data_IF_174557987414
#
_entry.id   IF_174557987414
#
_cell.length_a   1.000
_cell.length_b   1.000
_cell.length_c   1.000
_cell.angle_alpha   90.00
_cell.angle_beta   90.00
_cell.angle_gamma   90.00
#
_symmetry.space_group_name_H-M   'P 1'
#
loop_
_entity.id
_entity.type
_entity.pdbx_description
1 polymer ?
#
# COMPACT_ATOMS: atom_id res chain seq x y z
N UNK A 1 4.87 -0.40 -2.32
CA UNK A 1 5.27 -1.24 -4.47
C UNK A 1 4.08 -0.96 -5.30
N UNK A 2 3.06 -1.40 -6.22
CA UNK A 2 2.46 -0.77 -6.67
C UNK A 2 0.93 -1.79 -6.78
N UNK A 3 0.02 -1.33 -7.83
CA UNK A 3 -1.23 -2.01 -7.97
C UNK A 3 -0.93 -3.83 -8.29
N UNK A 4 0.10 -4.17 -8.91
CA UNK A 4 0.54 -5.09 -9.11
C UNK A 4 0.97 -6.33 -7.99
N UNK A 5 1.17 -5.69 -7.00
CA UNK A 5 1.38 -6.46 -5.33
C UNK A 5 0.22 -6.24 -4.43
N UNK A 6 -0.36 -4.77 -4.33
CA UNK A 6 -1.01 -4.24 -3.33
C UNK A 6 -2.76 -4.65 -3.82
N UNK A 7 -3.05 -5.26 -5.21
CA UNK A 7 -4.55 -5.66 -5.24
C UNK A 7 -4.15 -7.13 -5.80
N UNK A 8 -3.42 -7.20 -6.85
CA UNK A 8 -3.45 -8.72 -7.38
C UNK A 8 -2.58 -9.58 -6.84
N UNK A 9 -1.63 -9.56 -6.11
CA UNK A 9 -0.91 -10.10 -5.19
C UNK A 9 -1.76 -10.33 -4.01
N UNK A 10 -2.28 -9.45 -3.42
CA UNK A 10 -3.25 -9.72 -2.34
C UNK A 10 -4.20 -10.65 -2.71
N UNK A 11 -4.70 -10.33 -3.40
CA UNK A 11 -5.95 -11.19 -3.85
C UNK A 11 -5.49 -12.98 -4.09
N UNK A 12 -4.69 -12.96 -4.92
CA UNK A 12 -4.32 -13.85 -5.15
C UNK A 12 -3.38 -14.86 -3.58
N UNK A 13 -3.16 -14.41 -2.93
CA UNK A 13 -2.51 -14.52 -1.28
C UNK A 13 -3.67 -15.18 -0.72
N UNK A 14 -4.78 -13.81 -0.12
CA UNK A 14 -5.89 -14.18 0.24
C UNK A 14 -6.78 -15.60 -0.30
N UNK A 15 -6.90 -15.02 -1.56
CA UNK A 15 -7.54 -16.68 -1.95
C UNK A 15 -6.90 -17.75 -1.27
N UNK A 16 -5.60 -18.27 -1.89
CA UNK A 16 -4.74 -18.91 -1.32
C UNK A 16 -4.49 -19.27 -0.19
N UNK A 17 -4.79 -18.12 0.33
CA UNK A 17 -5.04 -18.41 2.15
C UNK A 17 -6.16 -19.09 2.74
N UNK A 18 -7.27 -19.25 1.92
CA UNK A 18 -8.40 -19.70 2.33
C UNK A 18 -9.64 -18.86 2.39
N UNK A 19 -9.62 -17.61 2.29
CA UNK A 19 -10.57 -16.61 2.46
C UNK A 19 -11.37 -16.54 0.88
N UNK A 20 -12.59 -17.14 1.31
CA UNK A 20 -13.89 -16.80 -0.21
C UNK A 20 -13.43 -15.60 -1.23
N UNK A 21 -13.71 -15.75 -2.46
CA UNK A 21 -13.78 -14.71 -3.07
C UNK A 21 -14.18 -13.38 -2.84
N UNK A 22 -15.40 -13.09 -2.50
CA UNK A 22 -16.02 -11.56 -1.69
C UNK A 22 -15.07 -11.34 -1.12
N UNK A 23 -14.47 -11.97 -0.08
CA UNK A 23 -13.63 -11.48 1.11
C UNK A 23 -11.79 -11.59 0.55
N UNK A 24 -11.50 -12.19 -0.13
CA UNK A 24 -10.23 -11.81 -0.94
C UNK A 24 -9.59 -10.70 -1.66
N UNK A 25 -11.18 -10.21 -2.28
CA UNK A 25 -11.37 -9.16 -3.65
C UNK A 25 -11.31 -8.17 -2.15
N UNK A 26 -12.23 -7.95 -1.32
CA UNK A 26 -12.35 -6.88 -0.39
C UNK A 26 -11.21 -6.38 0.33
N UNK A 27 -10.15 -7.56 0.55
CA UNK A 27 -9.13 -7.49 1.61
C UNK A 27 -8.23 -6.93 0.56
N UNK A 28 -8.26 -7.24 -0.96
CA UNK A 28 -7.40 -6.57 -1.68
C UNK A 28 -7.40 -4.95 -2.62
N UNK A 29 -8.42 -5.14 -2.64
CA UNK A 29 -9.22 -3.51 -2.39
C UNK A 29 -8.63 -3.15 -1.42
N UNK A 30 -9.15 -3.44 -0.24
CA UNK A 30 -8.65 -2.41 1.25
C UNK A 30 -7.01 -2.07 1.14
N UNK A 31 -6.37 -2.97 0.47
CA UNK A 31 -5.11 -2.75 0.46
C UNK A 31 -4.77 -1.63 -0.34
N UNK A 32 -4.98 -1.83 -1.70
CA UNK A 32 -4.61 -0.85 -2.90
C UNK A 32 -5.39 0.47 -2.77
N UNK A 33 -6.70 0.13 -1.98
CA UNK A 33 -7.32 1.57 -2.00
C UNK A 33 -6.37 2.70 -1.02
N UNK A 34 -5.83 2.04 -0.33
CA UNK A 34 -4.68 2.95 0.53
C UNK A 34 -3.82 3.55 -0.13
N UNK A 35 -3.21 4.09 -1.26
CA UNK A 35 -2.70 4.44 -2.23
C UNK A 35 -3.43 5.56 -2.94
N UNK A 36 -5.35 4.81 -2.92
CA UNK A 36 -5.74 5.56 -3.63
C UNK A 36 -6.88 6.82 -3.13
N UNK A 37 -6.68 6.55 -1.72
CA UNK A 37 -7.50 7.53 -0.64
C UNK A 37 -6.58 9.05 -0.06
N UNK A 38 -7.01 9.80 -1.53
CA UNK A 38 -6.63 10.97 -1.65
C UNK A 38 -7.05 12.60 -0.84
N UNK A 39 -8.41 11.80 -0.45
CA UNK A 39 -9.45 12.34 0.11
C UNK A 39 -9.11 13.87 1.17
N UNK A 40 -9.19 15.07 0.70
CA UNK A 40 -8.51 16.49 1.26
C UNK A 40 -9.38 17.49 2.26
N UNK A 41 -10.86 16.99 2.20
CA UNK A 41 -11.56 17.74 3.25
C UNK A 41 -12.90 17.28 3.25
N UNK A 42 -13.96 17.80 4.47
CA UNK A 42 -14.79 16.98 5.05
C UNK A 42 -15.64 16.89 3.44
N UNK A 43 -16.60 16.04 3.46
CA UNK A 43 -17.42 15.84 2.64
C UNK A 43 -19.15 16.02 2.47
N UNK A 44 -20.08 16.58 2.17
CA UNK A 44 -20.83 16.76 2.47
C UNK A 44 -22.15 15.80 1.65
N UNK A 45 -22.84 15.00 2.50
CA UNK A 45 -23.34 13.73 1.99
C UNK A 45 -25.13 13.99 2.60
N UNK A 46 -25.79 14.34 1.80
CA UNK A 46 -27.20 15.02 1.92
C UNK A 46 -27.02 16.16 3.03
N UNK A 47 -27.49 16.33 4.69
CA UNK A 47 -27.57 16.52 5.24
C UNK A 47 -26.54 16.41 6.22
N UNK A 48 -25.80 15.85 6.02
CA UNK A 48 -24.33 15.04 7.02
C UNK A 48 -22.87 15.94 6.63
N UNK A 49 -22.14 15.78 7.09
CA UNK A 49 -21.04 15.67 7.02
C UNK A 49 -20.05 14.51 7.20
N UNK A 50 -19.77 13.62 6.21
CA UNK A 50 -18.83 12.86 6.38
C UNK A 50 -17.41 13.32 6.52
N UNK A 51 -16.25 12.93 7.46
CA UNK A 51 -15.04 13.24 7.22
C UNK A 51 -13.55 11.99 6.62
N UNK A 52 -13.67 11.62 5.30
CA UNK A 52 -13.03 10.88 5.03
C UNK A 52 -11.48 10.90 5.84
N UNK A 53 -10.83 9.95 5.65
CA UNK A 53 -9.25 9.87 6.42
C UNK A 53 -8.42 9.80 4.95
N UNK A 54 -7.26 10.40 4.69
CA UNK A 54 -6.35 10.43 3.79
C UNK A 54 -5.44 9.63 4.18
N UNK A 55 -5.12 8.86 3.14
CA UNK A 55 -4.27 7.17 3.51
C UNK A 55 -2.49 7.66 2.21
N UNK A 56 -3.06 8.35 1.29
CA UNK A 56 -1.79 8.83 0.66
C UNK A 56 -1.96 10.32 0.16
N UNK A 57 -0.82 10.90 0.25
CA UNK A 57 -0.69 12.10 -0.48
C UNK A 57 0.39 12.35 -1.34
N UNK A 58 0.13 13.27 -2.51
CA UNK A 58 0.88 13.43 -3.76
C UNK A 58 1.03 14.27 -3.82
N UNK A 59 2.25 15.44 -3.86
CA UNK A 59 2.58 16.93 -3.89
C UNK A 59 3.76 17.25 -3.33
N UNK A 60 4.20 18.45 -3.27
CA UNK A 60 5.02 19.58 -2.01
C UNK A 60 4.67 19.21 -0.85
N UNK A 61 3.50 19.67 -0.25
CA UNK A 61 2.85 19.28 0.99
C UNK A 61 3.16 18.52 2.18
N UNK A 62 4.34 17.19 1.51
CA UNK A 62 4.67 16.19 2.06
C UNK A 62 5.74 17.14 2.68
N UNK A 63 6.52 17.63 3.01
CA UNK A 63 7.15 18.61 4.31
C UNK A 63 6.50 19.24 5.46
N UNK A 64 5.07 19.14 5.24
CA UNK A 64 4.35 19.08 6.84
C UNK A 64 4.47 18.07 7.61
N UNK A 65 4.65 18.37 8.81
CA UNK A 65 4.30 17.14 9.73
C UNK A 65 3.62 16.45 9.98
N UNK A 66 2.57 17.09 9.97
CA UNK A 66 0.95 16.88 9.85
C UNK A 66 0.71 15.77 8.88
N UNK A 67 1.35 16.03 7.15
CA UNK A 67 1.43 14.73 6.33
C UNK A 67 2.20 13.77 6.82
N UNK A 68 3.58 13.85 7.56
CA UNK A 68 4.70 13.02 7.17
C UNK A 68 4.01 12.32 8.91
N UNK A 69 3.14 12.58 9.70
CA UNK A 69 2.63 12.01 11.27
C UNK A 69 1.53 10.84 10.67
N UNK A 70 0.45 11.50 10.40
CA UNK A 70 -0.38 11.22 10.03
C UNK A 70 -1.25 10.11 8.78
N UNK A 71 -0.03 10.16 7.68
CA UNK A 71 -0.13 9.74 6.43
C UNK A 71 1.03 8.76 6.29
N UNK A 72 1.92 8.90 6.21
CA UNK A 72 3.43 8.42 5.66
C UNK A 72 3.78 7.68 6.84
N UNK A 73 4.02 7.44 7.69
CA UNK A 73 4.28 6.79 8.89
C UNK A 73 3.28 5.86 9.07
N UNK A 74 1.74 6.23 9.31
CA UNK A 74 1.14 4.93 9.49
C UNK A 74 0.50 4.09 8.22
N UNK A 75 0.83 4.58 6.78
CA UNK A 75 0.53 3.62 6.29
C UNK A 75 1.48 3.13 5.17
N UNK A 76 2.83 4.00 4.94
CA UNK A 76 3.74 3.37 4.09
C UNK A 76 5.13 3.57 4.39
N UNK A 77 5.44 3.85 5.56
CA UNK A 77 6.45 3.81 6.47
C UNK A 77 7.02 3.69 7.54
N UNK A 78 6.44 3.02 8.24
CA UNK A 78 5.91 2.18 9.10
C UNK A 78 7.29 1.56 9.97
N UNK A 79 8.10 2.07 11.22
CA UNK A 79 9.38 2.01 12.13
C UNK A 79 9.47 0.58 11.93
N UNK A 80 11.06 0.28 12.27
CA UNK A 80 10.61 -1.39 12.38
C UNK A 80 10.19 -1.79 13.97
N UNK A 81 10.29 -0.60 14.41
CA UNK A 81 9.26 -1.31 16.44
C UNK A 81 9.26 0.23 17.16
N UNK A 82 7.67 0.39 17.77
CA UNK A 82 7.85 1.61 18.71
C UNK A 82 9.19 2.83 18.98
N UNK A 83 8.88 3.79 18.92
CA UNK A 83 10.05 4.40 19.26
C UNK A 83 9.75 4.86 21.12
N UNK A 84 10.99 3.96 21.83
CA UNK A 84 10.80 4.05 22.79
C UNK A 84 11.62 5.30 23.79
N UNK A 85 12.81 5.64 23.13
CA UNK A 85 14.04 6.50 23.66
C UNK A 85 14.85 6.91 22.49
N UNK A 86 15.38 8.41 22.71
CA UNK A 86 15.95 8.97 21.49
C UNK A 86 17.11 8.20 21.25
N UNK A 87 17.06 7.98 19.55
CA UNK A 87 18.02 7.44 19.06
C UNK A 87 17.41 6.18 18.74
N UNK A 88 16.33 5.79 18.92
CA UNK A 88 15.37 4.51 18.52
C UNK A 88 15.27 5.13 16.69
N UNK A 89 15.17 4.55 15.77
CA UNK A 89 15.30 4.41 14.30
C UNK A 89 13.71 4.64 14.08
N UNK A 90 13.87 5.60 12.74
CA UNK A 90 12.34 5.69 12.40
C UNK A 90 12.36 4.37 10.72
N UNK A 91 13.87 4.24 10.81
CA UNK A 91 14.04 3.06 9.30
C UNK A 91 12.47 2.02 9.38
N UNK A 92 12.04 2.22 8.12
CA UNK A 92 11.26 0.82 7.93
C UNK A 92 12.24 -0.32 8.06
N UNK A 93 11.42 -0.92 8.54
CA UNK A 93 11.94 -2.59 8.06
C UNK A 93 11.36 -3.69 7.69
N UNK A 94 11.60 -4.52 6.96
CA UNK A 94 10.87 -6.11 6.36
C UNK A 94 10.20 -6.22 7.35
N UNK A 95 8.92 -6.69 7.55
CA UNK A 95 8.05 -7.75 8.25
C UNK A 95 8.43 -7.52 9.77
N UNK A 96 8.57 -6.08 10.64
CA UNK A 96 8.82 -5.94 11.54
C UNK A 96 7.93 -6.18 12.40
N UNK A 97 8.21 -5.78 14.13
CA UNK A 97 7.51 -6.35 15.17
C UNK A 97 6.61 -5.17 14.78
N UNK A 98 6.37 -3.99 14.64
CA UNK A 98 5.40 -3.41 14.23
C UNK A 98 4.47 -3.46 13.77
N UNK A 99 4.72 -4.03 12.19
CA UNK A 99 3.78 -3.97 11.15
C UNK A 99 2.65 -5.19 11.91
N UNK A 100 3.46 -6.51 12.31
CA UNK A 100 2.74 -7.71 13.18
C UNK A 100 2.03 -6.89 14.38
N UNK A 101 1.82 -6.27 15.17
CA UNK A 101 1.00 -5.58 15.91
C UNK A 101 -0.14 -4.60 14.92
N UNK A 102 0.29 -3.90 13.97
CA UNK A 102 -0.47 -3.57 13.47
C UNK A 102 -1.69 -4.17 12.41
N UNK A 103 -1.03 -6.00 12.10
CA UNK A 103 -1.71 -6.77 11.81
C UNK A 103 -2.34 -7.41 12.69
N UNK A 104 -1.89 -7.63 14.04
CA UNK A 104 -2.82 -8.14 15.47
C UNK A 104 -4.23 -7.51 15.38
N UNK A 105 -3.89 -6.29 15.61
CA UNK A 105 -4.85 -4.66 15.35
C UNK A 105 -5.88 -5.21 14.76
N UNK A 106 -5.73 -4.99 13.03
CA UNK A 106 -6.70 -5.37 11.95
C UNK A 106 -7.14 -6.28 12.01
N UNK A 107 -6.63 -7.62 12.85
CA UNK A 107 -7.47 -8.97 13.20
C UNK A 107 -8.45 -8.84 14.20
N UNK A 108 -8.33 -8.59 15.23
CA UNK A 108 -8.93 -7.97 16.37
C UNK A 108 -10.53 -7.66 16.03
N UNK A 109 -10.56 -6.75 14.81
CA UNK A 109 -11.68 -5.95 14.44
C UNK A 109 -13.24 -7.13 14.31
N UNK A 110 -13.90 -6.76 15.70
CA UNK A 110 -14.91 -7.80 15.63
C UNK A 110 -16.22 -7.91 14.45
N UNK A 111 -16.48 -6.49 14.14
CA UNK A 111 -17.49 -6.72 12.91
C UNK A 111 -16.41 -7.33 11.59
N UNK A 112 -17.65 -8.63 11.29
CA UNK A 112 -17.13 -9.21 10.26
C UNK A 112 -16.81 -8.52 9.10
N UNK A 113 -18.01 -7.92 8.56
CA UNK A 113 -17.91 -7.08 7.49
C UNK A 113 -16.59 -6.08 7.15
N UNK A 114 -16.37 -5.37 8.57
CA UNK A 114 -15.21 -4.46 8.22
C UNK A 114 -13.30 -5.07 9.08
N UNK A 115 -13.58 -6.47 8.84
CA UNK A 115 -12.48 -7.60 9.37
C UNK A 115 -11.41 -7.58 8.33
N UNK A 116 -12.00 -7.69 7.10
CA UNK A 116 -11.26 -7.96 5.66
C UNK A 116 -10.86 -6.72 5.10
N UNK A 117 -11.48 -5.57 5.51
CA UNK A 117 -10.98 -4.12 5.13
C UNK A 117 -10.23 -3.92 6.02
N UNK A 118 -10.01 -3.99 7.09
CA UNK A 118 -9.25 -3.50 8.46
C UNK A 118 -7.93 -4.62 8.31
N UNK A 119 -8.20 -5.67 7.33
CA UNK A 119 -6.78 -6.66 7.17
C UNK A 119 -6.34 -5.89 5.32
N UNK A 120 -6.75 -5.94 4.84
CA UNK A 120 -6.07 -5.38 3.62
C UNK A 120 -5.50 -3.88 4.01
N UNK A 121 -5.83 -2.81 4.83
CA UNK A 121 -5.22 -1.78 5.03
C UNK A 121 -4.08 -2.07 6.03
N UNK A 122 -3.89 -3.18 6.99
CA UNK A 122 -2.57 -3.46 7.63
C UNK A 122 -1.77 -4.40 6.78
N UNK A 123 -2.17 -5.16 5.80
CA UNK A 123 -1.60 -5.98 4.89
C UNK A 123 -0.76 -5.36 3.93
N UNK A 124 -1.19 -3.55 3.48
CA UNK A 124 -0.71 -2.77 2.79
C UNK A 124 0.48 -2.10 3.04
N UNK A 125 0.33 -2.08 4.89
CA UNK A 125 1.83 -1.64 5.35
C UNK A 125 2.75 -2.22 5.63
N UNK A 126 1.96 -3.68 5.82
CA UNK A 126 3.36 -4.68 5.54
C UNK A 126 3.99 -4.94 4.31
N UNK A 127 3.24 -5.05 3.37
CA UNK A 127 3.92 -5.08 2.06
C UNK A 127 5.17 -4.11 1.60
N UNK A 128 4.55 -2.62 2.26
CA UNK A 128 5.45 -1.59 1.72
C UNK A 128 6.35 -1.58 3.29
N UNK A 129 6.51 -2.38 3.68
CA UNK A 129 7.65 -2.13 4.64
C UNK A 129 9.21 -2.93 4.30
N UNK A 130 8.60 -4.04 2.96
CA UNK A 130 9.78 -4.07 2.37
C UNK A 130 10.52 -3.12 1.22
N UNK A 131 9.34 -2.66 0.67
CA UNK A 131 8.96 -1.93 -0.38
C UNK A 131 10.07 -0.60 0.05
N UNK A 132 9.66 -0.23 0.89
CA UNK A 132 10.28 0.89 1.93
C UNK A 132 11.47 0.66 2.31
N UNK A 133 12.25 -0.51 2.66
CA UNK A 133 13.10 -0.83 3.65
C UNK A 133 14.06 -0.25 3.72
N UNK A 134 14.47 0.54 4.87
CA UNK A 134 15.68 1.29 4.90
C UNK A 134 15.07 3.20 4.73
N UNK A 135 13.88 3.24 4.50
CA UNK A 135 13.53 4.41 4.47
C UNK A 135 12.44 4.55 5.73
N UNK A 136 12.00 5.95 5.79
CA UNK A 136 11.46 6.45 6.98
C UNK A 136 10.71 7.74 6.11
N UNK A 137 9.18 7.65 6.99
CA UNK A 137 7.72 8.84 6.55
C UNK A 137 8.15 9.85 6.55
N UNK A 138 9.28 10.47 7.59
CA UNK A 138 9.67 11.79 8.28
C UNK A 138 10.84 12.40 7.20
N UNK A 139 11.15 13.86 6.95
CA UNK A 139 12.32 14.73 6.55
C UNK A 139 13.22 14.13 7.19
N UNK A 140 14.03 13.77 6.88
CA UNK A 140 15.44 13.23 7.83
C UNK A 140 16.44 13.10 6.43
N UNK A 141 17.71 13.34 7.16
CA UNK A 141 18.90 12.95 6.33
C UNK A 141 19.26 11.47 6.25
N UNK A 142 18.62 10.61 7.00
CA UNK A 142 18.41 9.06 6.84
C UNK A 142 17.83 8.60 5.34
N UNK A 143 16.79 9.67 4.87
CA UNK A 143 16.24 9.40 3.47
C UNK A 143 17.57 9.95 2.43
N UNK A 144 18.26 10.34 2.62
CA UNK A 144 18.94 11.03 2.22
C UNK A 144 19.94 10.14 1.22
N UNK A 145 20.26 9.52 0.01
CA UNK A 145 20.27 8.75 -0.89
C UNK A 145 20.83 9.35 -2.20
N UNK A 146 21.81 8.71 -2.95
CA UNK A 146 22.80 9.48 -3.68
C UNK A 146 23.42 7.82 -4.57
N UNK A 147 23.95 8.83 -6.21
CA UNK A 147 24.86 7.19 -6.94
C UNK A 147 24.07 6.10 -6.98
N UNK A 148 23.05 6.39 -7.18
CA UNK A 148 22.02 5.16 -7.93
C UNK A 148 22.61 5.10 -8.96
N UNK A 149 22.49 3.13 -8.96
CA UNK A 149 23.17 2.42 -10.05
C UNK A 149 21.47 1.30 -10.56
N UNK A 150 21.23 1.40 -11.53
CA UNK A 150 20.23 0.24 -11.75
C UNK A 150 20.89 -1.20 -12.30
N UNK A 151 20.61 -2.39 -12.15
CA UNK A 151 21.26 -3.65 -13.30
C UNK A 151 19.97 -4.04 -13.95
N UNK A 152 21.11 -3.47 -15.16
CA UNK A 152 20.30 -3.62 -16.68
C UNK A 152 21.39 -4.28 -17.45
N UNK A 153 21.02 -5.51 -18.05
CA UNK A 153 21.98 -6.22 -19.43
C UNK A 153 23.45 -6.83 -18.57
N UNK A 154 23.44 -7.25 -17.41
CA UNK A 154 24.47 -7.64 -17.10
C UNK A 154 25.06 -6.80 -15.75
N UNK A 155 25.09 -5.30 -15.93
CA UNK A 155 25.93 -4.58 -15.91
C UNK A 155 25.23 -3.44 -14.74
N UNK A 156 26.08 -2.57 -14.21
CA UNK A 156 25.51 -1.30 -13.34
C UNK A 156 25.75 -0.10 -14.10
N UNK A 157 24.40 0.48 -14.35
CA UNK A 157 24.40 1.44 -15.03
C UNK A 157 24.36 2.44 -13.99
N UNK A 158 25.11 3.95 -13.83
CA UNK A 158 25.09 4.70 -13.23
C UNK A 158 23.82 5.78 -13.43
N UNK A 159 22.78 6.39 -12.81
CA UNK A 159 21.77 7.13 -13.32
C UNK A 159 22.22 8.97 -13.25
N UNK A 160 23.71 8.98 -13.72
CA UNK A 160 23.79 10.28 -13.41
C UNK A 160 23.04 11.75 -13.26
N UNK A 161 22.37 11.29 -14.63
CA UNK A 161 21.38 12.63 -14.55
C UNK A 161 20.22 12.60 -13.94
N UNK A 162 19.67 11.27 -13.67
CA UNK A 162 18.26 11.28 -12.66
C UNK A 162 19.00 11.59 -11.36
N UNK A 163 20.26 11.07 -11.01
CA UNK A 163 20.75 11.23 -9.50
C UNK A 163 20.18 12.76 -9.02
N UNK A 164 20.96 13.72 -10.32
CA UNK A 164 21.07 15.05 -9.96
C UNK A 164 19.80 15.51 -9.96
N UNK A 165 18.54 15.14 -10.32
CA UNK A 165 17.31 15.26 -9.99
C UNK A 165 16.53 14.97 -9.07
N UNK A 166 16.89 13.38 -8.53
CA UNK A 166 16.29 13.21 -7.48
C UNK A 166 16.53 13.53 -6.48
N UNK A 167 17.68 14.07 -6.11
CA UNK A 167 18.96 15.02 -5.16
C UNK A 167 18.16 16.45 -4.85
N UNK A 168 17.12 16.42 -5.62
CA UNK A 168 16.74 17.94 -5.75
C UNK A 168 14.87 17.52 -5.37
N UNK A 169 15.27 16.20 -4.51
CA UNK A 169 13.61 15.81 -4.09
C UNK A 169 13.67 15.65 -2.52
N UNK A 170 12.82 16.22 -1.91
CA UNK A 170 12.87 15.41 -0.56
C UNK A 170 13.12 14.76 0.15
N UNK A 171 13.78 14.83 1.22
CA UNK A 171 13.99 13.64 1.99
C UNK A 171 13.11 13.28 2.91
N UNK A 172 12.03 12.42 2.20
CA UNK A 172 10.58 12.08 2.72
C UNK A 172 10.68 10.48 2.34
N UNK A 173 10.60 9.47 2.37
CA UNK A 173 10.32 8.54 2.51
C UNK A 173 11.59 7.97 1.48
N UNK A 174 11.36 7.26 0.37
CA UNK A 174 12.10 7.71 -0.91
C UNK A 174 11.98 8.10 -2.09
N UNK A 175 12.01 9.31 -1.84
CA UNK A 175 11.70 10.38 -3.41
C UNK A 175 13.05 10.39 -3.73
N UNK A 176 14.32 10.84 -2.94
CA UNK A 176 15.45 11.01 -3.92
C UNK A 176 15.55 9.32 -4.42
N UNK A 177 14.96 8.29 -4.14
CA UNK A 177 15.09 7.03 -4.96
C UNK A 177 14.15 6.94 -5.83
N UNK A 178 13.66 7.81 -6.26
CA UNK A 178 12.57 8.21 -7.54
C UNK A 178 11.51 6.68 -7.24
N UNK A 179 10.97 5.75 -8.30
CA UNK A 179 10.26 4.63 -8.44
C UNK A 179 10.78 3.57 -8.33
N UNK A 180 12.02 3.39 -7.80
CA UNK A 180 13.01 2.34 -8.10
C UNK A 180 12.44 1.34 -6.61
N UNK A 181 12.19 1.46 -6.02
CA UNK A 181 11.67 0.67 -4.47
C UNK A 181 10.63 0.09 -4.65
N UNK A 182 9.38 0.66 -5.86
CA UNK A 182 8.50 0.24 -5.99
C UNK A 182 8.04 -0.93 -7.22
N UNK A 183 8.77 -0.88 -8.18
CA UNK A 183 8.88 -1.95 -9.14
C UNK A 183 9.72 -3.24 -9.00
N UNK A 184 8.92 -3.82 -9.17
CA UNK A 184 9.34 -5.57 -8.63
C UNK A 184 10.77 -6.11 -9.52
N UNK A 185 11.04 -5.92 -10.86
CA UNK A 185 11.84 -6.68 -11.83
C UNK A 185 13.19 -5.64 -11.48
N UNK A 186 13.22 -4.59 -10.35
CA UNK A 186 14.27 -3.78 -10.39
C UNK A 186 14.85 -4.45 -9.75
N UNK A 187 16.47 -4.61 -9.71
CA UNK A 187 17.76 -4.48 -8.96
C UNK A 187 18.31 -3.30 -9.05
N UNK A 188 18.74 -2.83 -8.25
CA UNK A 188 18.91 -1.50 -7.80
C UNK A 188 20.22 -1.16 -6.29
N UNK A 189 20.85 -0.45 -6.61
CA UNK A 189 21.86 -0.13 -5.30
C UNK A 189 22.14 1.65 -5.38
N UNK A 190 22.14 1.80 -4.33
CA UNK A 190 22.57 3.74 -3.78
C UNK A 190 23.69 3.68 -2.32
N UNK A 191 24.09 4.82 -2.37
CA UNK A 191 25.03 5.09 -0.94
C UNK A 191 23.81 5.61 -0.36
N UNK A 192 23.94 6.03 1.34
CA UNK A 192 23.37 7.19 2.06
C UNK A 192 24.81 7.95 1.86
N UNK A 193 24.26 9.56 2.01
CA UNK A 193 24.95 10.53 1.81
C UNK A 193 25.74 10.55 3.49
N UNK A 194 27.16 10.26 2.93
CA UNK A 194 28.12 10.18 4.04
C UNK A 194 28.41 9.11 4.65
N UNK A 195 27.54 7.68 3.53
CA UNK A 195 28.39 6.39 3.97
C UNK A 195 29.16 6.29 2.93
N UNK A 196 29.99 4.97 3.15
CA UNK A 196 30.67 4.60 2.03
C UNK A 196 30.35 3.36 1.67
N UNK A 197 29.51 2.52 2.57
CA UNK A 197 29.04 1.64 1.77
C UNK A 197 27.67 1.80 0.84
N UNK A 198 27.54 0.78 -0.09
CA UNK A 198 26.34 0.79 -0.77
C UNK A 198 25.50 -0.30 -0.74
N UNK A 199 24.22 0.27 -0.27
CA UNK A 199 22.95 -0.73 -0.25
C UNK A 199 22.41 -1.53 -1.33
N UNK A 200 22.68 -2.62 -1.86
CA UNK A 200 22.19 -3.03 -2.89
C UNK A 200 20.55 -3.54 -2.47
N UNK A 201 19.53 -3.73 -3.79
CA UNK A 201 18.20 -4.06 -3.66
C UNK A 201 17.57 -5.11 -4.94
N UNK A 202 17.15 -6.06 -4.50
CA UNK A 202 16.38 -7.19 -5.49
C UNK A 202 15.32 -7.09 -5.08
N UNK A 203 14.52 -6.08 -5.91
CA UNK A 203 13.08 -6.20 -5.42
C UNK A 203 12.27 -7.30 -5.60
N UNK A 204 12.24 -8.02 -6.73
CA UNK A 204 11.63 -9.37 -6.98
C UNK A 204 12.72 -10.92 -5.82
N UNK A 205 13.37 -10.46 -5.02
CA UNK A 205 13.85 -11.44 -4.07
C UNK A 205 13.04 -11.07 -2.84
N UNK A 206 12.87 -9.57 -2.38
CA UNK A 206 12.26 -9.09 -1.15
C UNK A 206 10.71 -9.36 -1.37
N UNK A 207 10.20 -9.11 -2.47
CA UNK A 207 8.84 -9.01 -2.60
C UNK A 207 7.99 -10.01 -2.83
N UNK A 208 9.11 -11.53 -3.16
CA UNK A 208 8.43 -12.49 -3.12
C UNK A 208 8.39 -13.26 -1.57
N UNK A 209 9.92 -12.98 -0.55
CA UNK A 209 9.77 -13.16 0.94
C UNK A 209 8.57 -12.30 1.22
N UNK A 210 7.90 -10.62 0.87
CA UNK A 210 7.05 -10.20 1.54
C UNK A 210 5.55 -11.50 0.95
N UNK A 211 5.51 -11.84 0.18
CA UNK A 211 4.51 -12.86 -0.50
C UNK A 211 4.32 -13.76 0.80
N UNK A 212 5.14 -14.44 0.84
CA UNK A 212 5.32 -15.62 1.60
C UNK A 212 5.24 -15.74 3.16
N UNK A 213 5.35 -13.74 3.68
CA UNK A 213 4.84 -13.47 4.76
C UNK A 213 3.39 -13.54 4.98
N UNK A 214 3.39 -12.97 3.97
CA UNK A 214 1.74 -13.03 3.41
C UNK A 214 0.40 -13.93 3.52
N UNK A 215 0.79 -14.69 2.73
CA UNK A 215 0.49 -16.25 2.54
C UNK A 215 0.24 -16.64 3.82
N UNK A 216 1.39 -16.45 4.85
CA UNK A 216 1.71 -17.59 6.15
C UNK A 216 0.33 -16.32 7.07
N UNK A 217 0.93 -14.95 7.19
CA UNK A 217 -0.52 -14.30 7.40
C UNK A 217 -1.68 -15.11 7.40
N UNK A 218 -2.49 -14.99 6.03
CA UNK A 218 -3.63 -14.92 5.88
C UNK A 218 -3.68 -16.43 5.60
N UNK A 219 -2.99 -17.47 6.35
CA UNK A 219 -3.28 -18.87 6.50
C UNK A 219 -3.68 -19.16 7.93
N UNK A 220 -2.98 -18.06 8.84
CA UNK A 220 -2.72 -18.68 10.58
C UNK A 220 -4.17 -17.85 10.82
N UNK A 221 -4.84 -17.37 10.02
CA UNK A 221 -6.33 -15.99 10.96
C UNK A 221 -7.44 -16.90 10.60
N UNK A 222 -7.93 -17.19 11.76
CA UNK A 222 -9.42 -17.70 12.00
C UNK A 222 -10.46 -17.24 10.66
N UNK A 223 -11.39 -18.13 10.24
CA UNK A 223 -11.98 -17.40 8.75
C UNK A 223 -13.24 -18.29 9.32
N UNK A 224 -14.72 -17.33 9.33
CA UNK A 224 -15.87 -18.02 9.28
C UNK A 224 -16.79 -18.80 8.20
N UNK A 225 -15.73 -18.56 7.10
CA UNK A 225 -15.85 -19.71 5.61
C UNK A 225 -14.83 -19.79 5.40
N UNK A 226 -14.10 -21.02 5.47
CA UNK A 226 -12.84 -21.20 4.57
C UNK A 226 -13.09 -22.07 3.56
N UNK A 227 -12.42 -21.85 2.50
CA UNK A 227 -12.08 -22.45 1.38
C UNK A 227 -10.63 -23.08 1.43
N UNK A 228 -10.55 -24.46 0.52
CA UNK A 228 -9.39 -25.49 0.37
C UNK A 228 -7.98 -24.15 0.34
N UNK A 229 -7.03 -24.72 1.21
CA UNK A 229 -5.86 -23.93 1.13
C UNK A 229 -4.73 -24.18 0.19
N UNK A 230 -4.29 -23.43 -0.77
CA UNK A 230 -3.03 -23.52 -1.22
C UNK A 230 -1.78 -23.61 -1.16
N UNK A 231 -1.30 -24.10 -0.80
CA UNK A 231 0.20 -24.24 -0.12
C UNK A 231 1.44 -23.46 -1.46
N UNK A 232 2.00 -22.67 -0.30
CA UNK A 232 3.36 -21.61 -0.99
C UNK A 232 4.08 -22.46 -2.09
N UNK A 233 4.38 -23.56 -2.35
CA UNK A 233 5.16 -24.32 -3.03
C UNK A 233 4.33 -24.26 -4.58
N UNK A 234 3.18 -24.23 -4.48
CA UNK A 234 2.03 -23.92 -5.64
C UNK A 234 2.31 -22.75 -6.53
N UNK A 235 2.75 -21.32 -5.18
CA UNK A 235 2.44 -20.23 -5.72
C UNK A 235 3.97 -19.35 -5.86
N UNK A 236 4.54 -19.83 -5.71
CA UNK A 236 6.25 -19.21 -5.11
C UNK A 236 7.14 -19.32 -6.51
N UNK A 237 6.71 -20.17 -7.66
CA UNK A 237 7.37 -20.19 -9.15
C UNK A 237 6.70 -18.67 -9.81
N UNK A 238 4.98 -19.23 -9.92
CA UNK A 238 4.24 -18.08 -10.54
C UNK A 238 4.73 -16.73 -10.14
N UNK A 239 4.28 -16.54 -8.83
CA UNK A 239 3.94 -15.43 -8.51
C UNK A 239 5.59 -14.48 -8.83
N UNK A 240 7.10 -15.58 -8.61
CA UNK A 240 8.55 -14.82 -8.75
C UNK A 240 8.42 -14.79 -10.19
N UNK A 241 8.11 -15.15 -11.09
CA UNK A 241 8.00 -15.30 -12.68
C UNK A 241 7.72 -13.82 -12.79
N UNK A 242 6.33 -13.35 -12.46
CA UNK A 242 5.47 -12.19 -12.63
C UNK A 242 6.25 -10.91 -12.08
N UNK A 243 7.16 -11.08 -10.91
CA UNK A 243 7.56 -10.04 -10.34
C UNK A 243 9.21 -9.67 -10.95
N UNK A 244 9.30 -10.89 -11.64
CA UNK A 244 10.46 -10.41 -12.46
C UNK A 244 10.41 -10.29 -13.85
N UNK A 245 8.91 -10.12 -14.32
CA UNK A 245 8.64 -9.75 -15.41
C UNK A 245 9.76 -8.34 -16.27
N UNK A 246 9.86 -8.28 -17.18
CA UNK A 246 10.90 -6.94 -17.45
C UNK A 246 9.46 -5.61 -18.11
N UNK A 247 8.55 -6.42 -18.22
CA UNK A 247 7.33 -5.50 -18.93
C UNK A 247 7.30 -4.44 -17.53
N UNK A 248 7.43 -3.08 -18.13
CA UNK A 248 7.08 -1.89 -17.50
C UNK A 248 5.45 -1.34 -17.51
N UNK A 249 5.12 -1.81 -18.93
CA UNK A 249 3.68 -0.98 -18.73
C UNK A 249 2.76 -2.24 -17.45
N UNK A 250 1.91 -0.90 -16.73
CA UNK A 250 1.28 -1.42 -15.59
C UNK A 250 0.12 -2.45 -16.35
N UNK A 251 -0.68 -2.02 -17.24
CA UNK A 251 -2.00 -3.00 -17.50
C UNK A 251 -1.65 -4.07 -18.23
N UNK A 252 -0.59 -4.03 -18.71
CA UNK A 252 0.17 -5.66 -19.70
C UNK A 252 0.52 -6.59 -17.82
N UNK A 253 1.28 -5.60 -16.97
CA UNK A 253 1.57 -6.49 -15.64
C UNK A 253 0.55 -7.12 -15.15
N UNK A 254 -0.51 -6.31 -15.28
CA UNK A 254 -1.84 -6.32 -14.64
C UNK A 254 -3.02 -7.91 -14.95
N UNK A 255 -2.75 -7.87 -16.47
CA UNK A 255 -3.01 -8.70 -16.91
C UNK A 255 -2.59 -10.19 -17.12
N UNK A 256 -0.71 -9.77 -17.14
CA UNK A 256 -0.33 -10.79 -16.95
C UNK A 256 -0.81 -11.54 -15.05
N UNK A 257 -1.06 -11.12 -14.42
CA UNK A 257 -1.24 -11.64 -12.66
C UNK A 257 -3.13 -12.20 -13.09
N UNK A 258 -3.73 -11.30 -13.99
CA UNK A 258 -4.99 -12.39 -14.04
C UNK A 258 -5.06 -13.14 -14.94
N UNK A 259 -4.22 -14.04 -15.57
CA UNK A 259 -3.99 -14.96 -16.82
C UNK A 259 -3.48 -16.30 -16.05
N UNK A 260 -2.52 -15.68 -15.13
CA UNK A 260 -1.91 -16.90 -14.68
C UNK A 260 -2.72 -17.27 -13.04
N UNK A 261 -3.12 -16.43 -12.87
CA UNK A 261 -4.42 -16.93 -11.50
C UNK A 261 -5.84 -17.01 -11.58
N UNK A 262 -6.52 -17.15 -12.84
CA UNK A 262 -7.83 -17.10 -13.16
C UNK A 262 -8.50 -17.92 -12.30
N UNK A 263 -8.01 -18.91 -12.68
CA UNK A 263 -8.39 -20.36 -11.91
C UNK A 263 -8.98 -20.40 -10.68
N UNK A 264 -8.19 -19.25 -9.57
CA UNK A 264 -8.91 -19.02 -8.60
C UNK A 264 -9.93 -18.42 -7.81
N UNK A 265 -10.41 -17.41 -9.21
CA UNK A 265 -11.55 -16.53 -8.76
C UNK A 265 -12.57 -16.95 -10.48
N UNK A 266 -13.87 -16.82 -9.65
CA UNK A 266 -15.44 -16.91 -10.37
C UNK A 266 -15.27 -15.76 -11.81
N UNK A 267 -15.22 -17.11 -12.77
CA UNK A 267 -15.82 -16.21 -13.99
C UNK A 267 -14.09 -15.13 -14.63
N UNK A 268 -13.52 -15.96 -14.08
CA UNK A 268 -11.93 -15.77 -14.19
C UNK A 268 -11.35 -13.52 -14.09
N UNK A 269 -12.87 -13.54 -13.07
CA UNK A 269 -13.18 -11.62 -12.63
C UNK A 269 -12.43 -11.22 -11.72
N UNK A 270 -11.56 -10.66 -11.36
CA UNK A 270 -10.65 -9.94 -10.59
C UNK A 270 -9.96 -8.49 -11.09
N UNK A 271 -10.69 -7.60 -10.99
CA UNK A 271 -9.92 -6.48 -11.63
C UNK A 271 -9.87 -5.12 -10.92
N UNK A 272 -9.88 -4.42 -10.52
CA UNK A 272 -9.24 -3.17 -9.54
C UNK A 272 -9.96 -1.95 -10.60
N UNK A 273 -11.44 -1.65 -10.35
CA UNK A 273 -11.63 -0.19 -10.52
C UNK A 273 -11.20 0.30 -9.19
N UNK A 274 -10.51 1.69 -9.56
CA UNK A 274 -10.15 2.46 -8.15
C UNK A 274 -11.97 3.22 -7.86
N UNK A 275 -12.98 3.51 -8.40
CA UNK A 275 -14.04 4.24 -8.46
C UNK A 275 -14.67 3.75 -7.75
N UNK A 276 -14.80 1.78 -7.86
CA UNK A 276 -16.02 1.31 -7.14
C UNK A 276 -16.58 1.56 -5.83
N UNK A 277 -15.86 1.37 -4.88
CA UNK A 277 -16.26 2.09 -3.66
C UNK A 277 -16.92 3.47 -3.75
N UNK A 278 -16.44 4.14 -4.30
CA UNK A 278 -16.92 5.61 -4.51
C UNK A 278 -17.96 5.48 -5.15
N UNK A 279 -18.19 5.24 -5.98
CA UNK A 279 -19.15 4.74 -6.74
C UNK A 279 -20.54 3.89 -5.87
N UNK A 280 -19.84 3.45 -5.54
CA UNK A 280 -20.84 2.27 -4.30
C UNK A 280 -21.98 3.35 -3.46
N UNK A 281 -21.03 4.37 -2.69
CA UNK A 281 -21.34 4.87 -1.46
C UNK A 281 -21.75 5.86 -1.56
N UNK A 282 -22.21 6.63 -2.98
CA UNK A 282 -21.71 8.20 -3.43
C UNK A 282 -22.82 8.88 -4.52
N UNK A 283 -23.23 7.72 -5.43
CA UNK A 283 -24.26 7.46 -5.90
C UNK A 283 -23.93 8.94 -6.89
N UNK A 284 -22.82 9.20 -7.75
CA UNK A 284 -22.24 10.41 -8.22
C UNK A 284 -23.28 10.77 -9.61
N UNK A 285 -23.79 12.22 -9.76
CA UNK A 285 -24.23 12.22 -11.12
C UNK A 285 -23.74 12.04 -12.09
N UNK A 286 -22.64 12.98 -11.70
CA UNK A 286 -21.30 12.44 -13.16
C UNK A 286 -20.42 11.36 -12.04
N UNK A 287 -19.61 10.72 -13.26
CA UNK A 287 -18.22 10.27 -13.05
C UNK A 287 -17.15 10.84 -12.87
N UNK A 288 -16.48 11.92 -13.57
CA UNK A 288 -16.00 13.06 -12.44
C UNK A 288 -16.04 13.48 -11.54
N UNK A 289 -17.49 13.31 -10.82
CA UNK A 289 -18.00 14.00 -9.56
C UNK A 289 -17.36 13.21 -8.56
N UNK A 290 -16.82 11.88 -8.67
CA UNK A 290 -16.11 10.74 -7.84
C UNK A 290 -14.28 10.75 -8.42
N UNK A 291 -13.90 11.68 -9.78
CA UNK A 291 -12.53 11.68 -10.11
C UNK A 291 -11.99 12.74 -9.34
N UNK A 292 -11.30 12.83 -8.01
CA UNK A 292 -11.06 14.14 -7.27
C UNK A 292 -9.79 13.72 -6.98
N UNK A 293 -8.61 12.88 -7.79
CA UNK A 293 -7.49 12.95 -7.10
C UNK A 293 -6.52 13.48 -7.13
N UNK A 294 -7.00 14.74 -8.64
CA UNK A 294 -6.14 16.03 -8.87
C UNK A 294 -7.24 17.28 -8.24
N UNK A 295 -8.34 17.04 -7.44
CA UNK A 295 -8.61 18.37 -7.43
C UNK A 295 -8.03 18.90 -6.20
N UNK A 296 -8.17 20.50 -6.07
CA UNK A 296 -7.91 21.43 -4.89
C UNK A 296 -8.68 20.99 -4.12
N UNK A 297 -8.00 21.39 -2.69
CA UNK A 297 -9.02 21.57 -1.36
C UNK A 297 -10.32 22.30 -1.54
N UNK A 298 -10.34 23.12 -2.68
CA UNK A 298 -11.42 23.78 -3.05
C UNK A 298 -12.51 23.45 -3.63
N UNK A 299 -11.68 22.81 -4.70
CA UNK A 299 -12.91 22.24 -6.05
C UNK A 299 -13.69 20.75 -4.83
N UNK A 300 -12.87 20.08 -4.06
CA UNK A 300 -13.05 18.97 -3.25
C UNK A 300 -14.13 19.41 -2.49
N UNK A 301 -14.01 20.53 -1.34
CA UNK A 301 -14.40 20.94 -0.26
C UNK A 301 -16.20 21.74 -1.14
N UNK A 302 -16.23 21.18 -2.40
CA UNK A 302 -17.60 22.25 -3.21
C UNK A 302 -18.35 20.66 -3.37
N UNK A 303 -17.55 19.49 -3.63
CA UNK A 303 -18.28 18.37 -3.71
C UNK A 303 -19.67 18.41 -2.75
N UNK A 304 -20.78 17.79 -3.39
CA UNK A 304 -21.96 17.47 -2.64
C UNK A 304 -22.40 15.88 -3.15
N UNK A 305 -22.70 15.37 -2.29
CA UNK A 305 -23.54 13.85 -2.94
C UNK A 305 -24.77 13.97 -2.47
N UNK A 306 -26.09 13.50 -2.86
CA UNK A 306 -27.26 12.93 -1.92
C UNK A 306 -27.49 11.72 -0.95
N UNK A 307 -27.74 11.64 0.14
CA UNK A 307 -27.85 10.68 1.06
C UNK A 307 -28.36 9.38 -0.02
N UNK A 308 -27.12 8.44 0.11
CA UNK A 308 -27.34 7.13 -0.21
C UNK A 308 -28.61 6.12 1.04
N UNK A 309 -29.54 5.48 1.25
CA UNK A 309 -29.56 4.22 2.21
C UNK A 309 -28.35 3.33 2.17
N UNK A 310 -27.66 2.55 3.07
CA UNK A 310 -26.59 1.74 3.02
C UNK A 310 -25.28 2.96 2.94
N UNK A 311 -25.45 3.88 3.22
CA UNK A 311 -23.93 4.90 3.11
C UNK A 311 -23.13 4.55 4.16
N UNK A 312 -23.54 4.55 5.55
CA UNK A 312 -22.35 3.82 6.77
C UNK A 312 -22.01 2.53 6.40
N UNK A 313 -22.45 1.53 5.68
CA UNK A 313 -22.39 0.13 5.59
C UNK A 313 -21.40 -0.14 4.39
N UNK A 314 -21.54 1.03 3.40
CA UNK A 314 -20.46 0.96 1.80
C UNK A 314 -18.96 0.30 2.55
N UNK A 315 -18.63 -0.09 1.73
CA UNK A 315 -16.85 -0.55 1.86
C UNK A 315 -16.22 0.65 2.10
N UNK A 316 -17.07 2.18 0.98
CA UNK A 316 -15.65 3.36 1.16
C UNK A 316 -15.70 3.71 2.83
N UNK A 317 -17.19 3.99 3.02
CA UNK A 317 -16.90 3.58 4.46
C UNK A 317 -16.45 3.29 5.61
N UNK A 318 -16.44 2.00 5.51
CA UNK A 318 -15.79 1.09 6.75
C UNK A 318 -14.10 1.03 6.23
N UNK A 319 -13.80 1.25 4.94
CA UNK A 319 -12.55 1.76 4.92
C UNK A 319 -11.98 3.08 5.34
N UNK A 320 -12.78 4.13 5.41
CA UNK A 320 -12.16 5.05 6.26
C UNK A 320 -12.34 5.16 7.28
N UNK A 321 -13.33 4.37 8.22
CA UNK A 321 -13.32 3.79 9.59
C UNK A 321 -11.81 2.91 9.85
N UNK A 322 -11.36 1.85 9.00
CA UNK A 322 -10.51 0.87 9.45
C UNK A 322 -9.08 1.80 9.25
N UNK A 323 -9.07 2.80 8.36
CA UNK A 323 -8.10 3.65 8.00
C UNK A 323 -7.73 4.72 9.46
N UNK A 324 -8.73 4.90 10.29
CA UNK A 324 -9.11 5.80 10.83
C UNK A 324 -8.37 5.18 12.47
N UNK A 325 -8.72 3.84 12.55
CA UNK A 325 -8.86 2.89 13.19
C UNK A 325 -6.85 2.46 13.42
N UNK A 326 -6.05 1.95 11.97
CA UNK A 326 -4.87 2.09 12.06
C UNK A 326 -4.00 2.93 12.28
N UNK A 327 -4.69 4.46 11.46
CA UNK A 327 -4.11 5.64 12.21
C UNK A 327 -3.62 6.03 13.76
N UNK A 328 -4.39 5.79 14.38
CA UNK A 328 -4.54 6.17 15.71
C UNK A 328 -3.91 5.01 16.49
N UNK A 329 -4.05 3.85 16.13
CA UNK A 329 -3.16 2.81 16.93
C UNK A 329 -1.65 2.83 16.91
N UNK A 330 -1.50 3.23 15.35
CA UNK A 330 0.02 3.45 14.95
C UNK A 330 0.63 4.61 15.81
N UNK A 331 -0.15 5.54 15.83
CA UNK A 331 0.16 7.31 16.77
C UNK A 331 -0.10 7.10 17.88
N UNK A 332 -0.84 6.23 18.40
CA UNK A 332 -1.00 5.48 20.42
C UNK A 332 0.59 4.78 20.61
N UNK A 333 0.60 4.27 19.66
CA UNK A 333 1.80 3.28 19.87
C UNK A 333 3.26 3.75 19.02
N UNK A 334 3.51 5.12 18.22
CA UNK A 334 4.51 4.92 17.35
C UNK A 334 5.83 5.54 19.20
N UNK A 335 5.22 5.91 20.06
CA UNK A 335 5.93 5.97 21.15
C UNK A 335 5.89 5.88 22.48
#
# INVERSE_FOLDING_TARGET
MKIDLHFYGIAVLARAGGFNEEEALTIAYASQYVDDSTESEPLQVGKMIFEPVRTAHYGLEAFDWSVQKKIYIPFHFLPARPIRKPGDTFLTAPGSKFTHMVWDHACSETATASRPISMGIALHTFADSWSHKWFSGRLNSENDVENIHVFEDNHWKHLKLENIYLDTMPQIGHAEAGSYPDLPQMRWKYRRKGQQNTSERKNSEDFLKACKEIHRLLTDVEKDDSTELIPWGNLAEPIYYLLKSPEYDQEKRWKMWREEFADLFIDNEFDYDKLAWRKEALEPKRKKDIEWDDFSQTEFGRLKFPYKEGFYESNWVRFHRGALKQRHFVLENLL
#
